data_IF_881404396271
#
_entry.id   IF_881404396271
#
_cell.length_a   1.000
_cell.length_b   1.000
_cell.length_c   1.000
_cell.angle_alpha   90.00
_cell.angle_beta   90.00
_cell.angle_gamma   90.00
#
_symmetry.space_group_name_H-M   'P 1'
#
loop_
_entity.id
_entity.type
_entity.pdbx_description
1 polymer ?
#
# COMPACT_ATOMS: atom_id res chain seq x y z
N UNK A 1 -5.11 0.49 -12.76
CA UNK A 1 -4.14 0.05 -12.28
C UNK A 1 -3.75 -1.02 -12.99
N UNK A 2 -2.85 -0.92 -13.88
CA UNK A 2 -2.59 -2.60 -14.80
C UNK A 2 -2.05 -3.47 -13.60
N UNK A 3 -2.66 -4.56 -13.46
CA UNK A 3 -2.34 -5.92 -12.82
C UNK A 3 -1.46 -6.91 -13.49
N UNK A 4 -0.24 -7.52 -12.39
CA UNK A 4 0.47 -8.57 -13.09
C UNK A 4 0.15 -9.29 -14.54
N UNK A 5 -1.11 -10.00 -14.29
CA UNK A 5 -1.71 -10.61 -15.53
C UNK A 5 -1.61 -9.69 -16.39
N UNK A 6 -2.43 -8.72 -16.66
CA UNK A 6 -2.42 -7.72 -17.94
C UNK A 6 -0.77 -7.41 -18.17
N UNK A 7 0.01 -7.25 -17.32
CA UNK A 7 1.20 -6.67 -18.06
C UNK A 7 2.04 -7.97 -18.78
N UNK A 8 2.02 -9.07 -17.93
CA UNK A 8 2.79 -10.28 -18.63
C UNK A 8 1.70 -10.21 -19.86
N UNK A 9 0.35 -10.51 -20.60
CA UNK A 9 -0.72 -10.44 -21.74
C UNK A 9 -0.09 -9.38 -22.67
N UNK A 10 -0.04 -8.27 -22.13
CA UNK A 10 0.31 -7.03 -23.01
C UNK A 10 1.94 -7.24 -23.36
N UNK A 11 2.68 -7.74 -22.40
CA UNK A 11 4.28 -7.91 -22.92
C UNK A 11 4.49 -9.37 -24.23
N UNK A 12 3.48 -10.30 -24.14
CA UNK A 12 3.62 -10.93 -25.09
C UNK A 12 3.18 -10.87 -26.02
N UNK A 13 1.79 -9.75 -25.92
CA UNK A 13 1.66 -9.19 -27.47
C UNK A 13 2.63 -8.53 -28.41
N UNK A 14 3.09 -7.16 -27.21
CA UNK A 14 4.03 -6.70 -27.97
C UNK A 14 5.89 -7.36 -28.62
N UNK A 15 6.03 -8.91 -27.69
CA UNK A 15 6.94 -9.59 -27.77
C UNK A 15 6.95 -10.19 -29.03
N UNK A 16 5.74 -10.57 -29.78
CA UNK A 16 5.21 -10.86 -31.07
C UNK A 16 5.23 -10.37 -32.27
N UNK A 17 4.64 -8.91 -32.15
CA UNK A 17 4.91 -7.87 -33.05
C UNK A 17 6.37 -7.07 -33.29
N UNK A 18 7.03 -7.89 -32.18
CA UNK A 18 8.87 -6.85 -32.51
C UNK A 18 9.57 -8.18 -31.77
N UNK A 19 9.85 -9.38 -32.32
CA UNK A 19 10.17 -10.23 -31.55
C UNK A 19 12.24 -10.10 -31.96
N UNK A 20 12.47 -8.85 -32.87
CA UNK A 20 13.77 -8.41 -32.72
C UNK A 20 14.31 -7.70 -31.63
N UNK A 21 13.63 -6.99 -30.66
CA UNK A 21 13.46 -6.60 -29.63
C UNK A 21 13.80 -7.31 -28.03
N UNK A 22 13.02 -8.68 -28.46
CA UNK A 22 13.21 -9.90 -27.45
C UNK A 22 13.68 -10.93 -28.32
N UNK A 23 14.97 -11.21 -28.42
CA UNK A 23 15.46 -12.33 -29.04
C UNK A 23 15.83 -13.37 -28.47
N UNK A 24 15.75 -13.23 -27.47
CA UNK A 24 16.07 -14.34 -26.31
C UNK A 24 15.56 -14.46 -24.94
N UNK A 25 15.36 -15.05 -24.25
CA UNK A 25 15.30 -15.51 -22.54
C UNK A 25 15.22 -14.16 -21.99
N UNK A 26 16.80 -13.95 -22.22
CA UNK A 26 17.69 -12.92 -20.95
C UNK A 26 16.52 -11.54 -21.39
N UNK A 27 16.62 -11.17 -22.50
CA UNK A 27 16.05 -9.89 -23.40
C UNK A 27 14.50 -9.86 -22.35
N UNK A 28 13.74 -11.22 -22.82
CA UNK A 28 12.11 -10.82 -22.08
C UNK A 28 12.14 -10.68 -20.69
N UNK A 29 13.13 -11.71 -19.80
CA UNK A 29 13.14 -11.31 -19.14
C UNK A 29 13.55 -9.83 -18.25
N UNK A 30 14.44 -9.24 -18.99
CA UNK A 30 14.74 -7.74 -18.91
C UNK A 30 13.64 -7.14 -18.58
N UNK A 31 12.96 -7.13 -20.27
CA UNK A 31 12.11 -6.40 -20.62
C UNK A 31 10.81 -6.82 -19.90
N UNK A 32 10.41 -7.50 -19.27
CA UNK A 32 9.12 -8.10 -18.72
C UNK A 32 9.49 -7.39 -17.25
N UNK A 33 10.46 -7.02 -16.77
CA UNK A 33 10.69 -6.62 -15.39
C UNK A 33 10.39 -5.08 -15.45
N UNK A 34 10.63 -4.28 -16.36
CA UNK A 34 10.55 -3.08 -16.09
C UNK A 34 9.21 -2.99 -16.59
N UNK A 35 8.00 -4.34 -17.00
CA UNK A 35 6.57 -3.72 -17.40
C UNK A 35 5.76 -3.67 -15.91
N UNK A 36 6.40 -4.59 -15.15
CA UNK A 36 6.23 -4.35 -13.47
C UNK A 36 6.13 -2.68 -12.40
N UNK A 37 5.31 -3.03 -11.59
CA UNK A 37 5.09 -1.49 -10.79
C UNK A 37 6.93 -2.15 -9.96
N UNK A 38 7.46 -1.42 -9.58
CA UNK A 38 8.56 -0.78 -8.84
C UNK A 38 8.50 -1.55 -7.58
N UNK A 39 7.32 -1.66 -6.76
CA UNK A 39 7.53 -2.43 -5.65
C UNK A 39 7.12 -4.05 -6.09
N UNK A 40 6.61 -4.16 -6.90
CA UNK A 40 6.10 -5.67 -7.68
C UNK A 40 7.93 -6.70 -7.60
N UNK A 41 8.31 -5.38 -8.66
CA UNK A 41 9.68 -5.73 -9.43
C UNK A 41 11.06 -6.03 -8.08
N UNK A 42 10.65 -5.20 -6.85
CA UNK A 42 11.30 -5.53 -5.91
C UNK A 42 11.85 -6.43 -5.03
N UNK A 43 10.17 -6.57 -5.39
CA UNK A 43 9.71 -8.35 -4.71
C UNK A 43 10.30 -9.74 -5.51
N UNK A 44 9.94 -9.65 -6.92
CA UNK A 44 10.40 -10.24 -7.67
C UNK A 44 12.17 -11.24 -7.61
N UNK A 45 12.81 -9.53 -7.45
CA UNK A 45 14.20 -9.84 -7.81
C UNK A 45 14.72 -9.98 -5.84
N UNK A 46 13.84 -10.42 -5.24
CA UNK A 46 14.29 -10.16 -3.68
C UNK A 46 14.70 -12.07 -4.03
N UNK A 47 15.14 -12.45 -2.51
CA UNK A 47 15.49 -13.97 -2.63
C UNK A 47 17.10 -13.85 -2.83
N UNK A 48 17.41 -15.03 -2.37
CA UNK A 48 19.04 -15.44 -2.73
C UNK A 48 19.55 -15.81 -4.29
N UNK A 49 18.64 -16.18 -4.62
CA UNK A 49 19.05 -16.02 -6.66
C UNK A 49 17.86 -15.52 -7.46
N UNK A 50 18.17 -14.06 -8.63
CA UNK A 50 17.75 -13.49 -9.66
C UNK A 50 16.89 -15.06 -10.58
N UNK A 51 15.39 -14.45 -10.45
CA UNK A 51 14.92 -15.31 -11.40
C UNK A 51 15.51 -15.34 -12.42
N UNK A 52 15.88 -16.62 -13.39
CA UNK A 52 16.13 -16.43 -14.56
C UNK A 52 15.71 -17.22 -15.83
N UNK A 53 14.43 -17.32 -15.54
CA UNK A 53 13.05 -17.88 -16.36
C UNK A 53 12.11 -16.59 -16.54
N UNK A 54 11.41 -16.46 -17.43
CA UNK A 54 9.87 -16.01 -17.22
C UNK A 54 9.01 -16.28 -16.48
N UNK A 55 8.92 -17.43 -16.75
CA UNK A 55 7.94 -18.59 -15.99
C UNK A 55 8.25 -18.15 -14.45
N UNK A 56 9.38 -18.52 -13.76
CA UNK A 56 10.04 -17.99 -12.73
C UNK A 56 9.11 -16.51 -11.82
N UNK A 57 9.63 -15.64 -13.06
CA UNK A 57 9.57 -13.80 -12.58
C UNK A 57 7.85 -14.00 -12.49
N UNK A 58 7.21 -14.49 -13.78
CA UNK A 58 5.66 -14.49 -13.42
C UNK A 58 5.09 -14.73 -12.12
N UNK A 59 5.12 -16.03 -12.12
CA UNK A 59 4.68 -16.78 -10.86
C UNK A 59 5.38 -16.03 -9.28
N UNK A 60 6.26 -15.48 -9.13
CA UNK A 60 6.69 -14.89 -8.34
C UNK A 60 5.81 -13.42 -8.29
N UNK A 61 5.78 -12.69 -9.69
CA UNK A 61 4.98 -11.20 -9.65
C UNK A 61 3.27 -11.65 -9.16
N UNK A 62 2.77 -12.50 -9.47
CA UNK A 62 1.64 -12.99 -9.05
C UNK A 62 1.61 -13.19 -7.58
N UNK A 63 2.05 -13.98 -7.50
CA UNK A 63 2.41 -14.01 -5.43
C UNK A 63 2.72 -12.48 -5.21
N UNK A 64 3.40 -11.96 -5.25
CA UNK A 64 3.87 -10.68 -4.85
C UNK A 64 2.50 -10.12 -4.62
N UNK A 65 1.65 -9.61 -6.34
CA UNK A 65 0.78 -8.90 -6.34
C UNK A 65 -0.42 -8.99 -5.27
N UNK A 66 -0.95 -10.70 -5.41
CA UNK A 66 -1.64 -11.34 -4.38
C UNK A 66 -1.58 -10.89 -2.89
N UNK A 67 -0.10 -11.02 -2.01
CA UNK A 67 -0.10 -10.48 -0.67
C UNK A 67 -0.40 -9.13 -0.60
N UNK A 68 0.49 -8.67 -1.56
CA UNK A 68 0.43 -7.01 -1.32
C UNK A 68 -1.06 -6.49 -1.17
N UNK A 69 -2.08 -7.01 -1.87
CA UNK A 69 -3.59 -6.82 -2.04
C UNK A 69 -4.08 -7.56 -0.80
N UNK A 70 -3.82 -8.21 -0.72
CA UNK A 70 -4.20 -8.96 0.81
C UNK A 70 -3.72 -7.80 2.07
N UNK A 71 -2.84 -7.86 2.06
CA UNK A 71 -2.20 -6.58 3.52
C UNK A 71 -2.50 -5.31 2.85
N UNK A 72 -3.53 -4.91 2.06
CA UNK A 72 -3.78 -3.82 1.64
C UNK A 72 -5.16 -3.84 1.99
N UNK A 73 -6.35 -4.79 1.96
CA UNK A 73 -7.46 -4.76 2.35
C UNK A 73 -7.16 -5.22 3.87
N UNK A 74 -6.41 -6.06 4.32
CA UNK A 74 -6.50 -6.27 5.83
C UNK A 74 -6.15 -4.68 6.69
N UNK A 75 -4.97 -3.93 6.18
CA UNK A 75 -4.75 -2.61 6.73
C UNK A 75 -6.23 -1.71 6.55
N UNK A 76 -7.32 -2.05 5.34
CA UNK A 76 -8.40 -1.02 5.20
C UNK A 76 -9.42 -1.49 6.14
N UNK A 77 -9.86 -2.99 6.34
CA UNK A 77 -10.25 -3.39 7.33
C UNK A 77 -9.84 -2.82 8.65
N UNK A 78 -8.78 -2.94 9.49
CA UNK A 78 -8.41 -2.15 10.66
C UNK A 78 -8.52 -1.35 10.95
N UNK A 79 -8.42 -0.40 9.76
CA UNK A 79 -8.73 1.51 10.04
C UNK A 79 -10.01 1.60 9.95
N UNK A 80 -10.88 0.87 9.33
CA UNK A 80 -12.35 1.30 9.38
C UNK A 80 -12.74 0.71 10.70
N UNK A 81 -12.34 -0.80 11.25
CA UNK A 81 -12.74 -0.92 12.69
C UNK A 81 -12.82 0.20 13.39
N UNK A 82 -11.12 0.24 13.68
CA UNK A 82 -10.76 1.27 14.21
C UNK A 82 -10.82 2.91 14.73
N UNK A 83 -11.93 3.23 13.14
CA UNK A 83 -12.97 4.54 13.06
C UNK A 83 -14.19 4.37 13.88
N UNK A 84 -14.68 3.41 13.43
CA UNK A 84 -16.10 2.87 14.49
C UNK A 84 -15.46 3.05 15.62
N UNK A 85 -14.76 1.92 16.30
CA UNK A 85 -14.73 2.01 17.69
C UNK A 85 -14.51 3.36 18.36
N UNK A 86 -13.53 4.50 17.70
CA UNK A 86 -13.97 5.82 18.01
C UNK A 86 -15.12 6.14 17.85
N UNK A 87 -16.13 6.52 17.25
CA UNK A 87 -17.33 6.56 16.98
C UNK A 87 -18.02 6.14 17.77
N UNK A 88 -17.79 4.75 18.44
CA UNK A 88 -19.05 4.03 19.25
C UNK A 88 -18.47 5.24 20.72
N UNK A 89 -16.94 5.08 21.09
CA UNK A 89 -16.90 5.41 22.34
C UNK A 89 -17.35 6.49 22.63
N UNK A 90 -17.17 7.58 21.40
CA UNK A 90 -17.58 8.82 21.36
C UNK A 90 -18.62 9.03 21.85
N UNK A 91 -20.17 8.21 21.19
CA UNK A 91 -21.07 8.24 21.54
C UNK A 91 -21.84 7.26 22.28
N UNK A 92 -20.80 6.61 23.30
CA UNK A 92 -21.22 6.38 24.30
C UNK A 92 -20.66 7.17 25.99
N UNK A 93 -19.95 8.23 25.18
CA UNK A 93 -19.67 9.17 26.39
C UNK A 93 -20.65 10.41 26.03
N UNK A 94 -21.69 10.06 25.87
CA UNK A 94 -22.80 11.49 26.66
C UNK A 94 -21.60 12.69 27.12
N UNK A 95 -21.77 13.57 26.97
CA UNK A 95 -21.28 15.07 27.37
C UNK A 95 -21.30 15.02 28.87
N UNK A 96 -20.05 14.97 29.38
CA UNK A 96 -19.92 15.70 30.82
C UNK A 96 -20.39 17.03 30.59
N UNK A 97 -21.39 18.11 31.27
CA UNK A 97 -21.90 19.02 30.74
C UNK A 97 -20.91 20.30 31.26
N UNK A 98 -20.22 20.75 30.99
CA UNK A 98 -19.26 21.87 31.15
C UNK A 98 -20.49 22.82 31.79
N UNK A 99 -21.17 22.98 32.68
CA UNK A 99 -21.38 24.14 33.82
C UNK A 99 -20.60 24.09 35.17
N UNK A 100 -19.77 25.02 35.01
CA UNK A 100 -19.22 25.49 36.18
C UNK A 100 -19.37 27.03 36.19
N UNK A 101 -20.37 27.70 36.52
CA UNK A 101 -20.80 29.49 36.62
C UNK A 101 -19.16 30.50 36.27
N UNK A 102 -19.76 31.28 35.55
CA UNK A 102 -19.00 33.01 35.64
C UNK A 102 -19.95 33.62 36.81
N UNK A 103 -19.31 33.74 38.03
CA UNK A 103 -19.15 35.14 38.37
C UNK A 103 -18.49 35.21 40.04
N UNK A 104 -18.34 36.34 39.91
CA UNK A 104 -17.84 37.28 41.54
C UNK A 104 -16.32 36.48 42.20
N UNK A 105 -15.61 37.82 42.10
CA UNK A 105 -15.73 39.15 42.37
C UNK A 105 -14.08 39.46 42.82
N UNK A 106 -13.15 40.58 42.54
CA UNK A 106 -12.69 41.59 43.30
C UNK A 106 -11.17 41.65 43.77
N UNK A 107 -10.26 42.39 43.25
CA UNK A 107 -9.47 43.05 43.80
C UNK A 107 -8.14 42.85 44.53
N UNK A 108 -7.04 42.80 43.89
CA UNK A 108 -5.86 44.15 44.69
C UNK A 108 -4.63 43.91 45.22
N UNK A 109 -3.85 44.12 45.30
CA UNK A 109 -2.22 44.22 45.50
C UNK A 109 -1.08 43.28 45.17
N UNK A 110 -0.33 43.51 44.76
CA UNK A 110 0.87 44.40 44.64
C UNK A 110 2.04 43.87 45.35
N UNK A 111 3.62 44.19 44.64
CA UNK A 111 4.70 44.10 45.04
C UNK A 111 5.25 42.45 45.41
N UNK A 112 6.99 42.48 44.84
CA UNK A 112 7.55 43.06 44.59
C UNK A 112 8.76 41.84 44.54
N UNK A 113 9.70 41.88 43.65
CA UNK A 113 11.16 41.72 43.79
C UNK A 113 12.37 42.37 43.19
#
# INVERSE_FOLDING_TARGET
MMTVLEAVKKFEQLARLCSELVPNETEKVRRMMKMFRTYIAKQVSAGSSPPTLVSDRVSRAIRAEYWINQDKEARAQFFKTKKEEKAVVKQLQPRQNVESYSNGQTSNFAQGS
#
